data_IF_739150917594
#
_entry.id   IF_739150917594
#
_cell.length_a   1.000
_cell.length_b   1.000
_cell.length_c   1.000
_cell.angle_alpha   90.00
_cell.angle_beta   90.00
_cell.angle_gamma   90.00
#
_symmetry.space_group_name_H-M   'P 1'
#
loop_
_entity.id
_entity.type
_entity.pdbx_description
1 polymer ?
#
# COMPACT_ATOMS: atom_id res chain seq x y z
N UNK A 1 -4.31 4.62 29.91
CA UNK A 1 -3.01 5.48 30.51
C UNK A 1 -1.39 5.21 30.09
N UNK A 2 -0.54 4.24 29.67
CA UNK A 2 1.00 3.81 29.59
C UNK A 2 0.67 3.76 28.01
N UNK A 3 -0.49 3.00 27.10
CA UNK A 3 -0.67 3.43 26.18
C UNK A 3 -0.54 4.90 25.12
N UNK A 4 -1.34 5.87 26.01
CA UNK A 4 -1.64 6.59 25.52
C UNK A 4 -0.65 8.06 25.88
N UNK A 5 0.05 7.44 27.19
CA UNK A 5 1.17 8.51 27.06
C UNK A 5 2.31 8.19 26.33
N UNK A 6 2.73 6.86 25.74
CA UNK A 6 3.76 6.53 24.88
C UNK A 6 3.59 7.07 23.35
N UNK A 7 2.05 6.94 22.87
CA UNK A 7 1.26 7.72 21.49
C UNK A 7 1.93 9.21 22.20
N UNK A 8 1.18 9.96 23.20
CA UNK A 8 2.10 11.49 22.95
C UNK A 8 3.09 11.25 22.86
N UNK A 9 4.18 10.98 23.55
CA UNK A 9 5.48 10.88 23.43
C UNK A 9 6.01 10.51 21.79
N UNK A 10 5.73 9.94 21.34
CA UNK A 10 6.00 9.16 19.92
C UNK A 10 5.50 10.59 19.03
N UNK A 11 4.39 11.54 18.93
CA UNK A 11 3.78 12.31 18.43
C UNK A 11 4.85 13.65 18.89
N UNK A 12 5.18 13.95 20.13
CA UNK A 12 6.30 14.89 20.61
C UNK A 12 7.45 14.55 19.48
N UNK A 13 7.63 13.63 19.26
CA UNK A 13 9.53 13.24 18.88
C UNK A 13 8.72 13.42 17.44
N UNK A 14 8.10 12.81 16.90
CA UNK A 14 7.84 13.06 15.49
C UNK A 14 7.43 14.87 15.28
N UNK A 15 7.04 15.27 16.31
CA UNK A 15 6.69 16.91 15.72
C UNK A 15 8.26 18.03 15.86
N UNK A 16 8.91 17.30 17.17
CA UNK A 16 10.36 17.98 17.18
C UNK A 16 12.23 17.27 16.07
N UNK A 17 11.27 16.10 15.56
CA UNK A 17 12.38 15.66 14.19
C UNK A 17 11.72 16.33 13.13
N UNK A 18 10.17 17.13 12.59
CA UNK A 18 9.65 17.59 11.50
C UNK A 18 10.16 19.07 11.41
N UNK A 19 10.35 19.79 13.17
CA UNK A 19 10.92 20.89 13.33
C UNK A 19 12.21 21.38 13.05
N UNK A 20 12.96 19.83 13.81
CA UNK A 20 14.36 20.36 13.46
C UNK A 20 14.91 19.46 12.45
N UNK A 21 14.36 19.36 11.31
CA UNK A 21 14.52 18.32 9.76
C UNK A 21 15.31 17.09 10.20
N UNK A 22 15.52 16.85 11.48
CA UNK A 22 16.56 15.19 11.74
C UNK A 22 15.23 14.26 11.37
N UNK A 23 15.67 13.22 10.80
CA UNK A 23 15.27 11.85 10.33
C UNK A 23 14.50 11.59 11.55
N UNK A 24 12.60 11.38 11.22
CA UNK A 24 12.33 10.66 12.42
C UNK A 24 12.73 9.52 12.20
N UNK A 25 13.33 8.93 13.73
CA UNK A 25 13.59 7.61 14.18
C UNK A 25 12.25 6.73 15.03
N UNK A 26 11.02 6.26 14.82
CA UNK A 26 10.08 5.66 15.67
C UNK A 26 11.14 5.08 16.42
N UNK A 27 10.61 4.91 17.71
CA UNK A 27 10.75 4.06 18.89
C UNK A 27 10.23 3.02 18.83
N UNK A 28 10.50 2.00 17.69
CA UNK A 28 9.99 0.39 17.57
C UNK A 28 10.32 -0.14 19.14
N UNK A 29 8.72 -0.20 19.93
CA UNK A 29 8.88 -0.90 21.48
C UNK A 29 10.00 -2.28 20.41
N UNK A 30 11.22 -2.42 20.56
CA UNK A 30 11.57 -4.14 20.21
C UNK A 30 11.27 -4.78 21.61
N UNK A 31 10.31 -5.62 21.07
CA UNK A 31 10.20 -6.39 22.67
C UNK A 31 11.59 -6.99 22.72
N UNK A 32 12.31 -7.47 24.02
CA UNK A 32 13.07 -8.03 24.15
C UNK A 32 13.39 -9.52 23.57
N UNK A 33 12.48 -9.70 23.00
CA UNK A 33 12.97 -10.69 22.14
C UNK A 33 14.14 -10.80 21.10
N UNK A 34 15.33 -12.34 21.53
CA UNK A 34 15.94 -12.56 21.06
C UNK A 34 16.51 -12.80 19.22
N UNK A 35 15.78 -11.30 18.67
CA UNK A 35 15.97 -11.42 17.11
C UNK A 35 16.87 -10.87 15.99
N UNK A 36 18.12 -10.27 17.47
CA UNK A 36 18.84 -9.45 16.66
C UNK A 36 19.91 -10.48 15.73
N UNK A 37 20.22 -11.72 15.63
CA UNK A 37 20.91 -12.24 14.64
C UNK A 37 19.96 -12.96 13.36
N UNK A 38 18.98 -12.77 13.69
CA UNK A 38 17.64 -13.44 12.56
C UNK A 38 17.78 -12.42 10.74
N UNK A 39 18.01 -12.67 9.93
CA UNK A 39 17.96 -11.48 8.98
C UNK A 39 16.80 -11.38 8.36
N UNK A 40 16.67 -9.94 8.41
CA UNK A 40 15.51 -9.11 8.12
C UNK A 40 15.25 -9.16 6.67
N UNK A 41 14.19 -8.55 5.98
CA UNK A 41 13.74 -8.50 4.97
C UNK A 41 12.78 -7.32 4.85
N UNK A 42 13.00 -6.56 3.38
CA UNK A 42 11.75 -5.29 3.36
C UNK A 42 11.59 -5.98 1.90
N UNK A 43 10.15 -5.90 1.76
CA UNK A 43 9.57 -6.00 0.90
C UNK A 43 8.87 -4.69 0.46
N UNK A 44 9.02 -3.78 -0.64
CA UNK A 44 8.75 -3.13 -1.40
C UNK A 44 7.52 -3.51 -3.02
N UNK A 45 6.73 -3.33 -2.72
CA UNK A 45 5.82 -3.98 -3.98
C UNK A 45 5.24 -2.32 -4.61
N UNK A 46 5.63 -2.71 -5.81
CA UNK A 46 4.78 -1.66 -6.87
C UNK A 46 4.64 -2.35 -7.90
N UNK A 47 2.91 -2.30 -7.79
CA UNK A 47 1.64 -2.53 -8.98
C UNK A 47 1.83 -1.98 -10.02
N UNK A 48 1.79 -2.55 -11.41
CA UNK A 48 1.49 -2.16 -12.42
C UNK A 48 2.98 -2.50 -13.32
N UNK A 49 4.16 -2.34 -12.59
CA UNK A 49 5.53 -2.03 -12.86
C UNK A 49 6.21 -3.28 -13.52
N UNK A 50 5.48 -3.32 -15.25
CA UNK A 50 6.16 -4.03 -15.76
C UNK A 50 8.30 -3.81 -15.95
N UNK A 51 8.45 -5.08 -15.91
CA UNK A 51 9.91 -5.34 -16.25
C UNK A 51 10.20 -4.67 -17.57
N UNK A 52 10.14 -4.66 -18.03
CA UNK A 52 10.12 -3.53 -19.38
C UNK A 52 10.39 -2.48 -19.20
N UNK A 53 9.50 -1.65 -19.14
CA UNK A 53 9.56 -0.47 -17.88
C UNK A 53 11.03 -0.29 -17.01
N UNK A 54 11.04 -1.00 -16.25
CA UNK A 54 12.14 -0.94 -15.60
C UNK A 54 13.07 -0.79 -15.93
N UNK A 55 13.66 -1.98 -17.34
CA UNK A 55 14.62 -1.37 -18.06
C UNK A 55 14.83 -0.35 -18.29
N UNK A 56 13.99 -0.02 -19.38
CA UNK A 56 13.70 1.44 -19.88
C UNK A 56 14.51 2.19 -18.51
N UNK A 57 13.41 2.13 -18.03
CA UNK A 57 13.86 3.60 -16.40
C UNK A 57 15.67 3.25 -16.16
N UNK A 58 15.87 2.15 -16.31
CA UNK A 58 17.28 1.89 -16.17
C UNK A 58 18.33 2.31 -17.35
N UNK A 59 17.95 2.41 -18.16
CA UNK A 59 18.68 2.57 -19.23
C UNK A 59 18.71 4.14 -19.51
N UNK A 60 17.23 4.49 -19.13
CA UNK A 60 17.55 6.40 -19.56
C UNK A 60 17.93 7.09 -18.31
N UNK A 61 18.34 5.98 -17.10
CA UNK A 61 18.82 6.70 -15.55
C UNK A 61 17.79 7.36 -15.10
N UNK A 62 16.40 7.34 -15.10
CA UNK A 62 15.54 7.16 -14.46
C UNK A 62 15.79 6.71 -12.86
N UNK A 63 16.38 5.60 -12.61
CA UNK A 63 16.22 4.99 -11.50
C UNK A 63 17.60 4.57 -10.75
N UNK A 64 18.46 5.76 -10.21
CA UNK A 64 19.47 5.92 -9.86
C UNK A 64 19.68 4.55 -8.79
N UNK A 65 18.70 4.61 -7.91
CA UNK A 65 19.03 3.78 -6.83
C UNK A 65 18.64 2.49 -7.31
N UNK A 66 18.12 1.80 -7.61
CA UNK A 66 17.76 0.24 -8.34
C UNK A 66 18.90 0.20 -9.13
N UNK A 67 19.70 1.11 -10.29
CA UNK A 67 20.87 0.75 -10.51
C UNK A 67 21.93 0.39 -9.61
N UNK A 68 22.06 1.32 -8.56
CA UNK A 68 23.45 1.86 -7.29
C UNK A 68 22.82 -0.18 -6.99
N UNK A 69 22.08 -0.64 -6.81
CA UNK A 69 21.80 -1.42 -5.74
C UNK A 69 22.34 -2.71 -6.92
N UNK A 70 22.24 -2.83 -8.11
CA UNK A 70 22.31 -3.84 -9.38
C UNK A 70 23.86 -3.89 -8.52
N UNK A 71 24.51 -2.29 -8.95
CA UNK A 71 26.27 -2.46 -8.77
C UNK A 71 26.54 -2.79 -7.20
N UNK A 72 25.79 -2.85 -6.59
CA UNK A 72 25.85 -3.89 -5.16
C UNK A 72 25.40 -5.10 -5.02
N UNK A 73 25.39 -5.76 -6.01
CA UNK A 73 25.23 -7.33 -6.27
C UNK A 73 23.71 -7.80 -6.06
N UNK A 74 22.57 -6.89 -6.22
CA UNK A 74 21.19 -6.90 -6.16
C UNK A 74 20.91 -7.95 -7.67
N UNK A 75 19.97 -8.70 -7.66
CA UNK A 75 19.95 -9.23 -8.99
C UNK A 75 18.57 -8.61 -9.39
N UNK A 76 18.32 -8.23 -10.51
CA UNK A 76 16.87 -8.21 -11.31
C UNK A 76 16.56 -9.23 -12.12
N UNK A 77 15.84 -9.78 -11.55
CA UNK A 77 14.87 -11.14 -12.01
C UNK A 77 13.64 -10.68 -12.95
N UNK A 78 12.93 -11.39 -14.15
CA UNK A 78 11.91 -11.27 -14.42
C UNK A 78 11.00 -12.68 -13.98
N UNK A 79 9.76 -11.96 -13.68
CA UNK A 79 9.42 -12.58 -12.57
C UNK A 79 7.58 -12.78 -13.55
N UNK A 80 7.02 -13.60 -13.56
CA UNK A 80 5.76 -14.01 -14.09
C UNK A 80 4.64 -13.79 -12.83
N UNK A 81 3.86 -12.86 -13.00
CA UNK A 81 2.48 -13.38 -12.13
C UNK A 81 1.49 -14.52 -12.64
N UNK A 82 1.58 -15.26 -11.72
CA UNK A 82 0.52 -16.35 -12.56
C UNK A 82 -1.11 -15.75 -12.47
N UNK A 83 -1.63 -16.64 -12.94
CA UNK A 83 -3.48 -16.22 -13.24
C UNK A 83 -4.13 -16.79 -12.03
N UNK A 84 -5.06 -15.93 -12.00
CA UNK A 84 -5.39 -14.43 -12.42
C UNK A 84 -4.00 -13.22 -11.67
N UNK A 85 -3.83 -12.95 -12.40
CA UNK A 85 -2.52 -11.40 -12.48
C UNK A 85 -3.26 -10.80 -11.21
N UNK A 86 -4.08 -10.81 -10.88
CA UNK A 86 -4.75 -9.76 -9.75
C UNK A 86 -4.12 -9.32 -8.82
N UNK A 87 -3.99 -7.89 -8.48
CA UNK A 87 -3.50 -7.83 -7.10
C UNK A 87 -3.78 -8.60 -5.60
N UNK A 88 -5.01 -8.59 -5.90
CA UNK A 88 -5.38 -9.71 -4.11
C UNK A 88 -5.08 -11.09 -4.66
N UNK A 89 -5.09 -11.86 -5.64
CA UNK A 89 -4.40 -12.75 -5.94
C UNK A 89 -2.60 -12.84 -5.70
N UNK A 90 -2.27 -11.52 -6.16
CA UNK A 90 -0.76 -11.60 -6.06
C UNK A 90 0.00 -11.79 -4.87
N UNK A 91 -0.96 -10.94 -4.07
CA UNK A 91 -0.67 -10.26 -2.84
C UNK A 91 -0.54 -11.82 -1.81
N UNK A 92 -2.08 -12.54 -2.54
CA UNK A 92 -2.13 -13.83 -1.96
C UNK A 92 -0.96 -14.81 -1.58
N UNK A 93 -0.43 -14.96 -2.71
CA UNK A 93 0.21 -16.08 -2.95
C UNK A 93 1.64 -15.43 -2.56
N UNK A 94 2.07 -14.30 -2.65
CA UNK A 94 3.31 -13.48 -1.83
C UNK A 94 3.36 -14.05 -0.47
N UNK A 95 1.92 -13.32 0.12
CA UNK A 95 2.26 -13.43 1.89
C UNK A 95 1.80 -14.73 2.76
N UNK A 96 0.68 -15.28 2.05
CA UNK A 96 0.49 -16.64 2.49
C UNK A 96 0.66 -17.90 1.63
N UNK A 97 1.35 -18.17 0.21
CA UNK A 97 1.79 -19.07 -0.65
C UNK A 97 0.73 -19.54 -1.13
N UNK A 98 -0.81 -19.08 -0.92
CA UNK A 98 -1.75 -19.42 -1.34
C UNK A 98 -2.94 -18.16 -1.88
N UNK A 99 -3.29 -18.55 -3.39
CA UNK A 99 -4.07 -17.84 -3.95
C UNK A 99 -5.12 -18.26 -4.63
N UNK A 100 -5.75 -19.69 -4.13
CA UNK A 100 -6.87 -20.31 -4.20
C UNK A 100 -8.34 -19.64 -3.85
N UNK A 101 -8.94 -19.22 -4.91
CA UNK A 101 -10.40 -19.07 -5.09
C UNK A 101 -10.46 -17.28 -5.11
N UNK A 102 -9.38 -17.06 -5.55
CA UNK A 102 -9.13 -14.98 -5.88
C UNK A 102 -9.55 -15.29 -7.55
N UNK A 103 -10.79 -15.48 -8.13
CA UNK A 103 -11.16 -15.70 -9.45
C UNK A 103 -10.30 -13.93 -9.86
N UNK A 104 -10.87 -13.21 -9.42
CA UNK A 104 -10.40 -11.63 -10.09
C UNK A 104 -10.57 -10.46 -9.20
N UNK A 105 -10.27 -9.51 -9.07
CA UNK A 105 -10.57 -7.88 -8.38
C UNK A 105 -12.18 -8.24 -7.94
N UNK A 106 -12.96 -8.34 -8.90
CA UNK A 106 -14.57 -8.61 -8.17
C UNK A 106 -14.96 -9.70 -9.49
N UNK A 107 -16.04 -10.10 -8.77
CA UNK A 107 -16.46 -11.19 -9.02
C UNK A 107 -18.24 -11.58 -8.52
N UNK A 108 -18.77 -12.23 -9.23
CA UNK A 108 -20.17 -12.81 -8.79
C UNK A 108 -20.01 -13.77 -8.39
N UNK A 109 -20.64 -14.29 -6.77
CA UNK A 109 -20.48 -15.34 -6.00
C UNK A 109 -22.36 -15.73 -6.52
N UNK A 110 -22.20 -16.88 -7.08
CA UNK A 110 -23.59 -17.86 -7.65
C UNK A 110 -24.29 -17.82 -6.53
N UNK A 111 -23.58 -18.51 -5.98
CA UNK A 111 -24.55 -19.22 -4.48
C UNK A 111 -24.84 -18.40 -3.51
N UNK A 112 -24.33 -17.30 -3.24
CA UNK A 112 -24.61 -16.32 -2.26
C UNK A 112 -25.61 -14.76 -2.85
N UNK A 113 -25.24 -14.94 -4.28
CA UNK A 113 -25.64 -13.96 -5.08
C UNK A 113 -25.18 -12.11 -4.62
N UNK A 114 -23.87 -12.66 -4.16
CA UNK A 114 -23.06 -11.38 -3.53
C UNK A 114 -21.87 -10.89 -4.58
N UNK A 115 -21.77 -10.00 -5.23
CA UNK A 115 -21.05 -9.25 -5.46
C UNK A 115 -19.41 -8.49 -5.24
N UNK A 116 -18.66 -9.55 -4.72
CA UNK A 116 -17.87 -9.00 -4.06
C UNK A 116 -16.88 -8.22 -4.66
N UNK A 117 -15.99 -7.27 -3.66
CA UNK A 117 -15.37 -6.55 -4.19
C UNK A 117 -13.91 -6.39 -3.32
N UNK A 118 -12.28 -6.40 -3.73
CA UNK A 118 -11.43 -6.37 -2.75
C UNK A 118 -10.92 -5.04 -2.24
N UNK A 119 -11.81 -3.99 -2.70
CA UNK A 119 -11.56 -2.68 -1.81
C UNK A 119 -12.48 -2.95 -0.43
N UNK A 120 -13.32 -3.74 -0.31
CA UNK A 120 -13.99 -4.01 1.18
C UNK A 120 -13.02 -3.98 1.75
N UNK A 121 -13.11 -3.57 3.18
CA UNK A 121 -12.16 -4.04 4.05
C UNK A 121 -12.33 -5.11 5.22
N UNK A 122 -14.11 -5.56 4.84
CA UNK A 122 -14.83 -6.90 5.27
C UNK A 122 -14.36 -7.87 4.16
N UNK A 123 -14.35 -7.21 2.96
CA UNK A 123 -14.10 -8.22 1.91
C UNK A 123 -12.36 -8.83 1.96
N UNK A 124 -11.79 -8.24 2.39
CA UNK A 124 -10.16 -8.07 2.67
C UNK A 124 -9.64 -9.11 3.30
N UNK A 125 -10.63 -8.46 4.86
CA UNK A 125 -10.65 -9.75 5.91
C UNK A 125 -10.85 -11.65 5.78
N UNK A 126 -12.35 -11.02 4.69
CA UNK A 126 -12.45 -12.68 4.34
C UNK A 126 -11.65 -13.23 3.57
N UNK A 127 -11.17 -12.65 2.80
CA UNK A 127 -9.91 -13.43 1.37
C UNK A 127 -9.15 -13.90 2.71
N UNK A 128 -8.46 -12.74 3.31
CA UNK A 128 -7.23 -13.52 4.23
C UNK A 128 -7.68 -14.64 5.16
N UNK A 129 -8.64 -14.58 5.57
CA UNK A 129 -9.56 -15.77 6.28
C UNK A 129 -9.37 -17.09 5.36
N UNK A 130 -9.89 -17.05 4.39
CA UNK A 130 -9.61 -18.13 3.61
C UNK A 130 -8.45 -18.41 3.03
N UNK A 131 -7.36 -17.61 2.69
CA UNK A 131 -6.28 -17.99 2.28
C UNK A 131 -5.00 -18.11 3.69
N UNK A 132 -5.12 -17.90 4.45
CA UNK A 132 -5.15 -18.13 6.16
C UNK A 132 -5.19 -19.92 6.40
N UNK A 133 -6.29 -20.56 6.14
CA UNK A 133 -6.78 -21.73 6.74
C UNK A 133 -6.05 -22.71 6.77
N UNK A 134 -5.17 -22.71 6.03
CA UNK A 134 -3.97 -23.91 6.07
C UNK A 134 -3.10 -23.68 7.26
N UNK A 135 -3.49 -22.94 8.29
CA UNK A 135 -2.56 -22.82 9.45
C UNK A 135 -1.40 -22.49 9.03
N UNK A 136 -0.76 -21.95 8.38
CA UNK A 136 0.74 -21.11 7.67
C UNK A 136 0.53 -20.02 8.21
N UNK A 137 1.48 -19.29 8.97
CA UNK A 137 1.75 -17.97 9.59
C UNK A 137 2.06 -17.16 8.02
N UNK A 138 1.72 -16.07 7.31
CA UNK A 138 1.92 -14.85 6.56
C UNK A 138 3.01 -14.62 6.72
N UNK A 139 4.04 -14.36 5.49
CA UNK A 139 5.52 -13.92 5.58
C UNK A 139 5.39 -12.69 6.83
N UNK A 140 5.24 -11.95 7.06
CA UNK A 140 5.14 -10.75 7.91
C UNK A 140 4.63 -11.13 9.11
N UNK A 141 4.04 -11.97 9.20
CA UNK A 141 4.37 -12.85 11.06
C UNK A 141 5.43 -11.99 11.48
N UNK A 142 5.24 -11.17 12.94
CA UNK A 142 5.96 -10.59 13.48
C UNK A 142 6.51 -9.30 12.88
N UNK A 143 6.38 -9.22 12.02
CA UNK A 143 6.40 -7.67 11.25
C UNK A 143 5.37 -6.87 11.29
N UNK A 144 6.03 -5.60 9.65
CA UNK A 144 4.65 -4.92 9.55
C UNK A 144 4.07 -4.84 8.39
N UNK A 145 2.99 -3.77 7.58
CA UNK A 145 2.58 -4.22 6.91
C UNK A 145 2.07 -2.40 6.57
N UNK A 146 2.06 -1.82 5.32
CA UNK A 146 2.05 -0.54 5.12
C UNK A 146 1.41 -0.57 3.76
N UNK A 147 -0.17 -0.30 4.05
CA UNK A 147 -0.60 0.31 2.42
C UNK A 147 -0.80 -0.91 1.80
N UNK A 148 -1.05 -1.87 2.34
CA UNK A 148 -1.63 -3.64 1.67
C UNK A 148 -3.09 -3.85 1.69
N UNK A 149 -2.95 -4.46 0.52
CA UNK A 149 -4.82 -5.46 0.88
C UNK A 149 -4.46 -6.43 1.38
N UNK A 150 -3.64 -7.10 1.78
CA UNK A 150 -3.58 -7.70 2.77
C UNK A 150 -2.38 -7.84 3.86
N UNK A 151 -2.76 -8.15 5.40
CA UNK A 151 -1.83 -8.30 6.29
C UNK A 151 -0.42 -8.57 6.42
N UNK A 152 -0.52 -10.04 5.65
CA UNK A 152 0.41 -11.05 5.89
C UNK A 152 0.62 -11.56 7.77
N UNK A 153 -0.44 -11.46 8.22
CA UNK A 153 -0.57 -11.74 9.74
C UNK A 153 0.81 -11.12 10.29
N UNK A 154 1.11 -10.00 9.89
CA UNK A 154 1.71 -8.21 10.46
C UNK A 154 1.21 -8.25 11.77
N UNK A 155 2.23 -8.12 12.66
CA UNK A 155 1.94 -7.31 13.76
C UNK A 155 1.57 -5.98 14.45
N UNK A 156 2.07 -4.97 12.93
CA UNK A 156 1.70 -3.52 12.99
C UNK A 156 0.88 -3.77 11.35
N UNK A 157 -0.11 -3.45 11.32
CA UNK A 157 -0.53 -3.13 9.86
C UNK A 157 -1.22 -1.85 9.98
N UNK A 158 -0.97 -0.85 9.12
CA UNK A 158 -1.20 0.34 9.15
C UNK A 158 -1.95 0.66 7.51
N UNK A 159 -2.83 1.30 7.29
CA UNK A 159 -4.34 1.71 5.83
C UNK A 159 -3.77 -0.06 4.94
N UNK A 160 -3.69 -0.97 6.08
CA UNK A 160 -4.01 -2.72 5.10
C UNK A 160 -5.54 -2.95 5.13
N UNK A 161 -6.11 -3.02 4.32
CA UNK A 161 -7.40 -3.37 4.37
C UNK A 161 -8.21 -4.64 4.95
N UNK A 162 -7.31 -5.64 5.13
CA UNK A 162 -7.91 -6.76 5.89
C UNK A 162 -7.72 -6.64 7.46
N UNK A 163 -6.80 -5.46 7.78
CA UNK A 163 -6.82 -5.10 9.26
C UNK A 163 -7.89 -4.18 9.50
N UNK A 164 -8.08 -3.32 8.50
CA UNK A 164 -8.88 -2.16 8.63
C UNK A 164 -10.92 -3.01 8.77
N UNK A 165 -10.88 -4.27 8.21
CA UNK A 165 -12.32 -5.10 8.24
C UNK A 165 -11.75 -6.06 9.44
N UNK A 166 -11.25 -5.88 10.08
CA UNK A 166 -11.23 -6.98 11.58
C UNK A 166 -11.01 -6.06 12.39
N UNK A 167 -10.29 -5.02 12.53
CA UNK A 167 -10.46 -4.07 13.59
C UNK A 167 -11.39 -3.10 13.47
N UNK A 168 -12.18 -2.87 14.53
CA UNK A 168 -13.07 -1.99 14.58
C UNK A 168 -12.50 -0.57 14.27
N UNK A 169 -12.35 0.01 13.26
CA UNK A 169 -11.48 0.94 13.13
C UNK A 169 -11.23 2.03 13.82
N UNK A 170 -12.71 2.28 14.31
CA UNK A 170 -13.60 3.53 14.97
C UNK A 170 -13.49 3.60 16.54
N UNK A 171 -12.85 2.29 17.26
CA UNK A 171 -12.88 1.98 18.50
C UNK A 171 -11.81 2.79 19.17
N UNK A 172 -10.87 3.18 18.44
CA UNK A 172 -9.27 3.69 18.89
C UNK A 172 -9.00 5.02 18.56
N UNK A 173 -8.84 5.70 19.37
CA UNK A 173 -7.90 6.96 19.40
C UNK A 173 -6.86 7.21 17.77
N UNK A 174 -6.43 6.09 17.42
CA UNK A 174 -5.77 5.52 16.70
C UNK A 174 -5.95 6.10 14.63
N UNK A 175 -7.50 6.30 14.75
CA UNK A 175 -7.87 7.09 13.30
C UNK A 175 -7.93 8.52 13.90
N UNK A 176 -8.15 8.55 14.44
CA UNK A 176 -8.59 10.25 15.15
C UNK A 176 -7.24 10.98 15.21
N UNK A 177 -6.05 10.13 15.82
CA UNK A 177 -4.35 10.88 15.91
C UNK A 177 -4.27 10.65 14.15
N UNK A 178 -3.95 10.03 13.12
CA UNK A 178 -4.09 10.39 12.25
C UNK A 178 -4.70 11.87 11.05
N UNK A 179 -5.82 11.56 11.88
CA UNK A 179 -6.68 12.97 11.34
C UNK A 179 -6.33 14.07 11.51
N UNK A 180 -5.72 14.16 12.84
CA UNK A 180 -5.49 15.29 13.56
C UNK A 180 -3.93 15.39 13.40
N UNK A 181 -3.17 14.87 13.28
CA UNK A 181 -2.06 14.87 12.32
C UNK A 181 -1.65 15.74 10.42
N UNK A 182 -2.87 15.16 10.14
CA UNK A 182 -3.64 15.73 8.62
C UNK A 182 -3.78 17.20 9.07
N UNK A 183 -4.47 17.74 9.99
CA UNK A 183 -5.18 18.79 10.75
C UNK A 183 -4.09 19.41 10.99
N UNK A 184 -2.83 18.83 11.16
CA UNK A 184 -1.62 19.94 11.97
C UNK A 184 -0.98 20.22 10.82
N UNK A 185 -0.76 19.92 9.73
CA UNK A 185 0.34 20.35 8.98
C UNK A 185 -0.85 20.21 7.44
N UNK A 186 -1.47 21.75 7.58
CA UNK A 186 -2.77 22.51 6.77
C UNK A 186 -1.79 22.36 5.15
N UNK A 187 -0.85 22.86 5.25
CA UNK A 187 -0.03 23.07 3.95
C UNK A 187 0.18 22.46 3.21
N UNK A 188 0.14 20.81 3.61
CA UNK A 188 0.57 19.52 2.83
C UNK A 188 -0.75 19.47 2.08
N UNK A 189 -1.97 19.71 2.94
CA UNK A 189 -3.16 19.21 2.33
C UNK A 189 -3.62 20.35 1.18
N UNK A 190 -3.49 21.24 1.31
CA UNK A 190 -3.54 22.55 0.22
C UNK A 190 -3.03 22.12 -0.64
N UNK A 191 -1.70 21.54 -0.12
CA UNK A 191 -0.29 21.35 -1.48
C UNK A 191 -1.77 20.10 -2.28
N UNK A 192 -1.71 19.48 -1.53
CA UNK A 192 -2.29 17.62 -1.80
C UNK A 192 -3.42 18.37 -3.06
N UNK A 193 -4.29 19.17 -2.20
CA UNK A 193 -5.96 19.86 -3.47
C UNK A 193 -5.28 20.18 -4.58
N UNK A 194 -4.38 21.45 -4.53
CA UNK A 194 -4.07 21.83 -5.26
C UNK A 194 -3.42 21.20 -6.29
N UNK A 195 -2.89 20.12 -6.30
CA UNK A 195 -1.87 19.23 -6.85
C UNK A 195 -2.99 18.59 -7.72
N UNK A 196 -4.18 17.89 -6.94
CA UNK A 196 -5.40 17.49 -7.79
C UNK A 196 -6.26 18.21 -8.65
N UNK A 197 -6.39 19.24 -8.14
CA UNK A 197 -6.85 20.43 -9.04
C UNK A 197 -6.13 20.87 -10.32
N UNK A 198 -4.73 20.62 -10.33
CA UNK A 198 -4.11 21.27 -10.96
C UNK A 198 -4.16 19.56 -12.56
N UNK A 199 -4.12 18.46 -11.59
CA UNK A 199 -4.04 17.62 -12.58
C UNK A 199 -5.57 17.34 -12.97
N UNK A 200 -7.08 17.81 -12.53
CA UNK A 200 -8.10 17.43 -13.18
C UNK A 200 -7.99 18.87 -14.10
N UNK A 201 -7.53 20.00 -13.69
CA UNK A 201 -7.57 20.87 -15.36
C UNK A 201 -6.53 20.83 -16.11
N UNK A 202 -5.52 20.35 -15.88
CA UNK A 202 -4.51 19.47 -17.14
C UNK A 202 -5.07 18.79 -17.73
N UNK A 203 -5.52 17.38 -17.43
CA UNK A 203 -6.44 16.34 -17.93
C UNK A 203 -8.00 17.05 -18.54
N UNK A 204 -8.59 18.04 -18.26
CA UNK A 204 -9.75 18.56 -19.21
C UNK A 204 -9.22 19.24 -20.21
N UNK A 205 -8.24 19.76 -20.10
CA UNK A 205 -7.32 20.46 -21.33
C UNK A 205 -7.03 19.90 -22.12
N UNK A 206 -5.88 18.78 -21.88
CA UNK A 206 -5.83 17.78 -22.52
C UNK A 206 -6.96 17.06 -23.34
N UNK A 207 -7.79 16.57 -22.76
CA UNK A 207 -8.84 16.07 -23.32
C UNK A 207 -9.98 16.99 -24.41
N UNK A 208 -9.61 17.74 -23.90
CA UNK A 208 -10.65 18.93 -24.66
C UNK A 208 -9.71 19.67 -25.98
N UNK A 209 -8.32 19.67 -25.79
CA UNK A 209 -7.29 19.92 -27.30
C UNK A 209 -7.72 18.84 -28.05
N UNK A 210 -7.27 17.66 -27.64
CA UNK A 210 -7.73 16.21 -28.10
C UNK A 210 -9.17 16.43 -28.90
N UNK A 211 -9.81 16.59 -28.73
CA UNK A 211 -11.41 16.84 -28.85
C UNK A 211 -11.44 17.46 -29.98
N UNK A 212 -10.89 18.77 -30.04
CA UNK A 212 -10.96 19.75 -31.07
C UNK A 212 -10.25 19.60 -32.05
N UNK A 213 -9.09 18.73 -31.74
CA UNK A 213 -7.82 18.32 -33.15
C UNK A 213 -8.34 16.94 -33.97
N UNK A 214 -9.71 16.08 -33.15
CA UNK A 214 -10.26 15.25 -33.75
C UNK A 214 -11.00 15.66 -34.68
N UNK A 215 -11.67 17.09 -34.71
CA UNK A 215 -12.60 17.58 -35.26
C UNK A 215 -13.75 16.88 -34.78
N UNK A 216 -14.18 17.36 -33.91
CA UNK A 216 -15.33 16.49 -33.28
C UNK A 216 -15.91 15.45 -33.36
N UNK A 217 -15.19 14.33 -34.36
CA UNK A 217 -16.02 12.64 -34.32
C UNK A 217 -15.61 12.04 -33.55
N UNK A 218 -14.87 12.28 -32.22
CA UNK A 218 -15.16 11.44 -30.90
C UNK A 218 -16.06 12.14 -29.76
N UNK A 219 -16.91 11.09 -28.92
CA UNK A 219 -17.43 12.12 -28.25
C UNK A 219 -16.46 12.62 -26.83
N UNK A 220 -16.64 13.63 -26.43
CA UNK A 220 -15.76 13.98 -25.12
C UNK A 220 -16.18 13.02 -24.02
N UNK A 221 -14.90 11.84 -23.79
CA UNK A 221 -14.76 11.10 -22.50
C UNK A 221 -14.14 11.44 -21.71
N UNK A 222 -14.16 11.72 -21.00
CA UNK A 222 -13.51 11.93 -19.56
C UNK A 222 -13.15 10.79 -19.00
N UNK A 223 -11.89 10.54 -18.87
CA UNK A 223 -11.10 9.24 -18.19
C UNK A 223 -11.46 9.70 -16.82
#
# INVERSE_FOLDING_TARGET
MRAFLLQVRELVRMLWAWVTQRPYQPCLHQPEDDCADRPRFVIVQVDGLAHEYLLRGLAGGHTPHIQRLIAQGYRLQRWRCGLPSSTPASQSGIMYGNNWDIPAFRWYEKDTGLAPHCKSPAFAARIKETVSAGGRPGILAGGSSYGNLLDGDARLALFTLSAMGRQRFYEGLRGLGWAFLFALIPWRIIRIIGLILWELVRDFALTFWRWIRSGFRKPLALI
#
